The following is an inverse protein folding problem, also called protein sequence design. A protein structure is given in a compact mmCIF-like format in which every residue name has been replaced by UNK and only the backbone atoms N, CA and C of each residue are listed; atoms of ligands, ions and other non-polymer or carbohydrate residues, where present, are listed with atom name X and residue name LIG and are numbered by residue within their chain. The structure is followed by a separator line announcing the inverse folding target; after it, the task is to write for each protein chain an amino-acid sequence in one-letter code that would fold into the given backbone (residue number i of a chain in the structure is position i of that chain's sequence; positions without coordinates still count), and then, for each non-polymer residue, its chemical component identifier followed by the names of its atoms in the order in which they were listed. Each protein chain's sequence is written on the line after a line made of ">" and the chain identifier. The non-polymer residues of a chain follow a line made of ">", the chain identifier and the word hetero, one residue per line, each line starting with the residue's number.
data_IF_305121218717
#
_entry.id   IF_305121218717
#
_cell.length_a   1.000
_cell.length_b   1.000
_cell.length_c   1.000
_cell.angle_alpha   90.00
_cell.angle_beta   90.00
_cell.angle_gamma   90.00
#
_symmetry.space_group_name_H-M   'P 1'
#
loop_
_entity.id
_entity.type
_entity.pdbx_description
1 polymer ?
#
# COMPACT_ATOMS: atom_id res chain seq x y z
N UNK A 1 -33.92 -12.85 28.95
CA UNK A 1 -32.39 -13.00 28.03
C UNK A 1 -32.14 -11.88 27.39
N UNK A 2 -30.95 -10.76 27.84
CA UNK A 2 -31.06 -9.69 27.15
C UNK A 2 -29.64 -10.01 26.49
N UNK A 3 -29.19 -9.88 24.99
CA UNK A 3 -28.14 -9.90 24.61
C UNK A 3 -27.94 -8.08 24.17
N UNK A 4 -26.65 -8.11 24.93
CA UNK A 4 -26.04 -6.63 25.04
C UNK A 4 -24.87 -6.72 23.47
N UNK A 5 -25.10 -5.57 22.38
CA UNK A 5 -24.91 -4.99 21.67
C UNK A 5 -23.29 -5.84 21.19
N UNK A 6 -23.70 -6.42 19.50
CA UNK A 6 -22.73 -6.84 18.27
C UNK A 6 -22.48 -5.42 17.80
N UNK A 7 -22.33 -4.38 18.39
CA UNK A 7 -21.65 -2.76 17.43
C UNK A 7 -20.77 -2.22 17.52
N UNK A 8 -20.28 -2.48 18.34
CA UNK A 8 -18.68 -2.30 18.73
C UNK A 8 -17.18 -2.40 17.86
N UNK A 9 -17.38 -3.70 16.72
CA UNK A 9 -16.75 -4.48 16.15
C UNK A 9 -16.24 -3.20 14.77
N UNK A 10 -16.91 -2.57 14.35
CA UNK A 10 -17.12 -2.32 13.10
C UNK A 10 -16.45 -0.80 13.64
N UNK A 11 -16.78 -0.01 14.28
CA UNK A 11 -15.73 1.32 14.94
C UNK A 11 -14.21 1.13 14.98
N UNK A 12 -13.66 0.24 15.36
CA UNK A 12 -12.39 0.10 15.60
C UNK A 12 -11.72 -0.41 14.25
N UNK A 13 -12.24 -1.18 13.50
CA UNK A 13 -11.48 -1.49 12.20
C UNK A 13 -11.71 -0.22 11.36
N UNK A 14 -12.88 0.49 11.24
CA UNK A 14 -12.57 1.81 10.77
C UNK A 14 -11.10 2.52 11.25
N UNK A 15 -11.14 2.56 12.08
CA UNK A 15 -9.97 3.62 12.78
C UNK A 15 -8.44 2.71 12.59
N UNK A 16 -8.37 1.76 12.56
CA UNK A 16 -7.23 0.86 12.29
C UNK A 16 -7.00 1.18 10.93
N UNK A 17 -8.02 0.83 9.55
CA UNK A 17 -7.83 1.26 8.37
C UNK A 17 -7.48 2.79 7.90
N UNK A 18 -8.38 3.64 8.99
CA UNK A 18 -7.86 4.83 8.13
C UNK A 18 -6.91 5.19 9.10
N UNK A 19 -6.32 4.70 9.82
CA UNK A 19 -4.53 4.91 10.87
C UNK A 19 -3.74 4.27 9.82
N UNK A 20 -4.16 3.38 9.28
CA UNK A 20 -3.09 2.48 8.26
C UNK A 20 -3.07 3.10 6.85
N UNK A 21 -4.28 4.08 6.41
CA UNK A 21 -4.12 4.80 4.99
C UNK A 21 -3.14 6.14 5.73
N UNK A 22 -3.74 6.65 6.46
CA UNK A 22 -2.80 8.11 7.23
C UNK A 22 -1.30 7.63 6.98
N UNK A 23 -0.87 6.73 7.41
CA UNK A 23 0.77 6.18 7.45
C UNK A 23 1.38 5.50 5.61
N UNK A 24 0.71 6.05 5.16
CA UNK A 24 1.01 5.33 3.51
C UNK A 24 0.98 6.79 3.07
N UNK A 25 2.15 6.78 2.61
CA UNK A 25 2.13 7.93 1.52
C UNK A 25 1.83 7.64 0.07
N UNK A 26 1.39 7.87 -0.97
CA UNK A 26 1.06 7.80 -2.39
C UNK A 26 2.58 8.68 -2.98
N UNK A 27 2.81 8.10 -4.12
CA UNK A 27 3.58 8.32 -5.09
C UNK A 27 3.17 7.89 -6.33
N UNK A 28 4.43 8.47 -7.47
CA UNK A 28 4.21 8.06 -9.07
C UNK A 28 5.51 7.34 -9.31
N UNK A 29 5.73 6.54 -10.27
CA UNK A 29 7.02 6.25 -11.17
C UNK A 29 6.02 6.73 -12.78
N UNK A 30 7.06 7.27 -13.09
CA UNK A 30 7.21 7.07 -15.08
C UNK A 30 7.83 6.10 -15.19
N UNK A 31 6.80 5.82 -16.47
CA UNK A 31 7.28 4.93 -17.50
C UNK A 31 7.05 5.02 -18.72
N UNK A 32 7.62 4.89 -19.60
CA UNK A 32 7.06 4.83 -21.27
C UNK A 32 6.28 5.81 -21.17
N UNK A 33 5.87 7.26 -20.78
CA UNK A 33 4.88 8.31 -20.44
C UNK A 33 4.03 7.76 -20.18
N UNK A 34 3.49 6.68 -19.09
CA UNK A 34 2.65 6.68 -18.23
C UNK A 34 2.79 6.56 -16.84
N UNK A 35 2.09 7.40 -16.02
CA UNK A 35 2.28 7.19 -14.71
C UNK A 35 1.52 5.93 -14.00
N UNK A 36 2.33 5.59 -13.04
CA UNK A 36 2.15 4.21 -12.34
C UNK A 36 2.06 4.43 -10.94
N UNK A 37 1.15 4.40 -10.34
CA UNK A 37 0.75 4.30 -8.83
C UNK A 37 1.45 3.71 -7.81
N UNK A 38 2.20 4.12 -7.29
CA UNK A 38 2.83 3.42 -6.05
C UNK A 38 2.25 3.71 -4.50
N UNK A 39 2.63 2.84 -2.98
CA UNK A 39 2.68 3.53 -2.25
C UNK A 39 3.67 2.87 -1.27
N UNK A 40 4.12 3.92 -0.58
CA UNK A 40 4.84 3.40 0.71
C UNK A 40 4.81 3.55 2.28
N UNK A 41 4.05 2.59 2.94
CA UNK A 41 3.84 3.14 4.37
C UNK A 41 4.78 2.68 5.36
N UNK A 42 5.05 3.86 5.88
CA UNK A 42 6.15 4.37 6.67
C UNK A 42 5.82 3.63 8.40
N UNK A 43 4.91 3.35 8.86
CA UNK A 43 4.63 2.08 9.73
C UNK A 43 5.04 0.91 9.50
N UNK A 44 5.24 0.48 8.40
CA UNK A 44 5.55 -0.85 8.41
C UNK A 44 6.50 -1.21 6.96
N UNK A 45 7.10 -0.09 6.66
CA UNK A 45 8.44 -0.24 5.76
C UNK A 45 7.82 -0.51 4.50
N UNK A 46 5.98 -1.04 4.02
CA UNK A 46 6.27 -1.86 2.62
C UNK A 46 5.67 -0.40 1.33
N UNK A 47 6.67 -0.89 0.73
CA UNK A 47 6.73 -0.48 -1.10
C UNK A 47 5.60 -1.28 -2.25
N UNK A 48 4.01 -0.91 -2.31
CA UNK A 48 3.77 -1.43 -3.20
C UNK A 48 3.62 -0.47 -5.00
N UNK A 49 3.37 -1.27 -5.40
CA UNK A 49 3.21 -1.05 -6.72
C UNK A 49 1.68 -1.52 -7.42
N UNK A 50 1.03 -0.72 -8.28
CA UNK A 50 -0.15 -1.25 -8.58
C UNK A 50 0.42 -1.12 -10.81
N UNK A 51 0.12 -1.58 -11.23
CA UNK A 51 0.03 -1.80 -12.50
C UNK A 51 -1.21 -2.69 -13.17
N UNK A 52 -1.50 -2.07 -13.98
CA UNK A 52 -2.56 -3.13 -14.68
C UNK A 52 -3.46 -3.74 -13.95
N UNK A 53 -4.59 -3.18 -12.58
CA UNK A 53 -5.38 -4.12 -12.17
C UNK A 53 -4.52 -5.28 -11.56
N UNK A 54 -3.40 -4.96 -11.21
CA UNK A 54 -2.37 -6.14 -10.16
C UNK A 54 -1.46 -4.70 -9.23
N UNK A 55 -1.33 -5.95 -8.12
CA UNK A 55 -0.37 -5.24 -7.13
C UNK A 55 0.57 -6.06 -6.59
N UNK A 56 1.79 -5.54 -6.32
CA UNK A 56 3.32 -6.46 -6.13
C UNK A 56 3.66 -5.69 -5.18
N UNK A 57 4.23 -6.16 -3.77
CA UNK A 57 4.35 -5.11 -2.57
C UNK A 57 5.73 -5.70 -2.11
N UNK A 58 6.51 -5.60 -1.27
CA UNK A 58 8.04 -5.53 -0.85
C UNK A 58 8.25 -4.92 0.06
N UNK A 59 8.99 -5.51 1.35
CA UNK A 59 9.64 -4.85 2.53
C UNK A 59 11.02 -3.91 2.19
N UNK A 60 10.51 -3.01 2.51
CA UNK A 60 11.91 -1.92 2.67
C UNK A 60 11.49 -0.21 3.50
N UNK A 61 12.04 -0.66 4.44
CA UNK A 61 12.18 0.07 6.00
C UNK A 61 12.80 1.27 5.52
N UNK A 62 13.80 0.92 5.08
CA UNK A 62 15.02 2.39 4.94
C UNK A 62 15.18 2.90 3.36
N UNK A 63 14.55 1.77 2.26
CA UNK A 63 15.33 2.11 0.68
C UNK A 63 14.39 3.51 0.47
N UNK A 64 15.41 3.57 -0.37
CA UNK A 64 14.60 4.97 -1.79
C UNK A 64 13.74 4.11 -2.27
N UNK A 65 12.30 4.40 -1.72
CA UNK A 65 11.28 4.10 -2.03
C UNK A 65 10.94 4.29 -3.91
N UNK A 66 11.20 5.14 -4.70
CA UNK A 66 11.23 5.00 -5.93
C UNK A 66 12.28 3.71 -6.72
N UNK A 67 13.20 4.01 -6.33
CA UNK A 67 14.49 2.71 -6.71
C UNK A 67 13.32 1.20 -6.13
N UNK A 68 12.81 1.01 -5.48
CA UNK A 68 12.40 -0.55 -5.18
C UNK A 68 11.01 -0.59 -5.70
N UNK A 69 10.22 0.35 -5.93
CA UNK A 69 9.00 0.47 -6.90
C UNK A 69 9.17 0.26 -8.22
N UNK A 70 10.52 0.92 -8.28
CA UNK A 70 10.81 0.77 -10.38
C UNK A 70 11.41 -0.82 -10.31
N UNK A 71 12.03 -1.58 -9.25
CA UNK A 71 12.42 -2.91 -9.26
C UNK A 71 11.05 -3.81 -9.34
N UNK A 72 9.95 -3.55 -8.51
CA UNK A 72 9.10 -4.01 -8.26
C UNK A 72 8.35 -4.11 -9.53
N UNK A 73 8.47 -2.94 -10.76
CA UNK A 73 7.61 -2.55 -11.47
C UNK A 73 8.26 -3.82 -12.87
N UNK A 74 9.53 -3.94 -12.78
CA UNK A 74 10.12 -4.61 -13.64
C UNK A 74 9.90 -5.86 -13.79
N UNK A 75 9.54 -6.65 -12.24
CA UNK A 75 9.51 -7.90 -11.98
C UNK A 75 7.99 -8.27 -12.41
N UNK A 76 7.24 -7.02 -12.24
CA UNK A 76 5.94 -7.36 -12.95
C UNK A 76 5.73 -7.22 -14.44
N UNK A 77 6.59 -6.45 -15.12
CA UNK A 77 6.20 -6.28 -16.35
C UNK A 77 7.37 -7.86 -17.14
N UNK A 78 8.15 -8.36 -16.54
CA UNK A 78 8.60 -10.04 -16.60
C UNK A 78 7.59 -11.30 -16.54
N UNK A 79 6.45 -11.36 -15.74
CA UNK A 79 5.18 -11.86 -15.67
C UNK A 79 4.22 -11.86 -16.18
#
# INVERSE_FOLDING_TARGET
>A
MRHPDQHAASRHRQSDTARLIADTVPFHIDRGGRRIEATYSTRNGIVTVCHQGKSLSTYSPEADQQAVARKLLSVMLTI
#
